data_IF_032431414140
#
_entry.id   IF_032431414140
#
_cell.length_a   1.000
_cell.length_b   1.000
_cell.length_c   1.000
_cell.angle_alpha   90.00
_cell.angle_beta   90.00
_cell.angle_gamma   90.00
#
_symmetry.space_group_name_H-M   'P 1'
#
loop_
_entity.id
_entity.type
_entity.pdbx_description
1 polymer ?
#
# COMPACT_ATOMS: atom_id res chain seq x y z
N UNK A 1 16.64 -7.74 -1.50
CA UNK A 1 16.31 -6.72 -2.76
C UNK A 1 15.64 -5.41 -1.72
N UNK A 2 14.83 -5.23 -1.39
CA UNK A 2 14.64 -3.52 -0.54
C UNK A 2 15.26 -2.63 -0.02
N UNK A 3 16.28 -3.48 1.00
CA UNK A 3 17.45 -2.70 1.63
C UNK A 3 18.28 -1.63 0.53
N UNK A 4 19.10 -2.50 -0.46
CA UNK A 4 19.22 -1.37 -1.44
C UNK A 4 18.64 -0.40 -2.39
N UNK A 5 17.42 -0.87 -2.71
CA UNK A 5 16.53 -0.15 -3.28
C UNK A 5 16.31 0.82 -2.53
N UNK A 6 16.19 1.15 -1.00
CA UNK A 6 15.49 2.01 0.06
C UNK A 6 16.77 3.11 0.06
N UNK A 7 18.12 2.45 0.35
CA UNK A 7 18.88 2.97 0.52
C UNK A 7 19.47 3.79 -0.91
N UNK A 8 19.19 3.57 -1.68
CA UNK A 8 19.70 4.10 -3.05
C UNK A 8 18.11 5.31 -3.27
N UNK A 9 17.38 5.09 -2.42
CA UNK A 9 16.34 6.07 -2.75
C UNK A 9 16.52 7.20 -1.73
N UNK A 10 16.89 7.40 -0.86
CA UNK A 10 17.20 7.99 0.18
C UNK A 10 18.23 8.68 0.03
N UNK A 11 19.77 8.29 -0.44
CA UNK A 11 20.81 8.84 -0.77
C UNK A 11 20.64 9.49 -1.91
N UNK A 12 20.48 9.68 -2.95
CA UNK A 12 19.82 9.92 -4.56
C UNK A 12 18.76 9.66 -5.10
N UNK A 13 18.07 10.71 -4.20
CA UNK A 13 16.49 10.94 -4.20
C UNK A 13 16.03 11.16 -5.81
N UNK A 14 14.86 10.28 -6.53
CA UNK A 14 14.43 10.88 -7.42
C UNK A 14 12.84 11.17 -7.17
N UNK A 15 12.44 12.18 -7.49
CA UNK A 15 11.33 12.59 -7.03
C UNK A 15 10.37 11.64 -8.48
N UNK A 16 10.62 11.65 -9.55
CA UNK A 16 9.67 10.95 -10.80
C UNK A 16 9.62 9.39 -10.34
N UNK A 17 10.58 9.22 -9.93
CA UNK A 17 10.11 7.60 -9.56
C UNK A 17 9.84 7.75 -8.26
N UNK A 18 9.57 8.30 -7.03
CA UNK A 18 9.05 8.47 -6.38
C UNK A 18 7.22 8.38 -6.30
N UNK A 19 7.50 8.98 -7.02
CA UNK A 19 6.00 9.22 -7.74
C UNK A 19 5.28 7.96 -8.77
N UNK A 20 6.06 7.61 -9.60
CA UNK A 20 5.62 6.40 -10.65
C UNK A 20 5.38 5.36 -9.36
N UNK A 21 6.55 5.03 -8.10
CA UNK A 21 5.79 3.67 -7.49
C UNK A 21 4.66 4.14 -6.31
N UNK A 22 4.28 5.27 -6.22
CA UNK A 22 3.55 6.15 -5.56
C UNK A 22 1.88 5.73 -6.36
N UNK A 23 1.26 6.32 -7.76
CA UNK A 23 0.97 5.55 -8.74
C UNK A 23 0.58 4.12 -8.97
N UNK A 24 1.90 3.31 -9.18
CA UNK A 24 1.97 1.96 -9.45
C UNK A 24 0.33 1.36 -8.85
N UNK A 25 0.06 1.28 -7.46
CA UNK A 25 -0.97 0.67 -7.21
C UNK A 25 -2.16 0.75 -8.04
N UNK A 26 -2.72 2.20 -8.33
CA UNK A 26 -3.35 2.54 -8.81
C UNK A 26 -3.14 1.69 -10.44
N UNK A 27 -2.25 2.35 -11.15
CA UNK A 27 -1.64 1.85 -12.28
C UNK A 27 -2.63 0.74 -12.81
N UNK A 28 -2.17 -0.31 -12.21
CA UNK A 28 -2.19 -1.99 -11.72
C UNK A 28 -3.68 -2.46 -11.09
N UNK A 29 -4.30 -1.37 -10.73
CA UNK A 29 -5.69 -1.64 -10.28
C UNK A 29 -6.56 -1.53 -11.44
N UNK A 30 -6.19 -0.44 -12.27
CA UNK A 30 -7.35 0.25 -13.26
C UNK A 30 -6.77 -0.65 -14.73
N UNK A 31 -5.78 -1.23 -14.70
CA UNK A 31 -4.97 -2.00 -15.88
C UNK A 31 -6.13 -3.45 -14.98
N UNK A 32 -6.07 -3.84 -14.15
CA UNK A 32 -6.54 -5.23 -13.85
C UNK A 32 -7.95 -5.25 -14.31
N UNK A 33 -8.59 -4.28 -13.78
CA UNK A 33 -10.01 -3.97 -13.86
C UNK A 33 -10.59 -3.95 -14.88
N UNK A 34 -9.75 -3.04 -16.49
CA UNK A 34 -10.20 -3.28 -17.79
C UNK A 34 -9.64 -4.47 -18.15
N UNK A 35 -8.54 -5.34 -17.98
CA UNK A 35 -8.38 -6.74 -18.44
C UNK A 35 -9.83 -7.57 -17.71
N UNK A 36 -10.03 -7.59 -16.77
CA UNK A 36 -11.48 -8.78 -15.97
C UNK A 36 -12.99 -7.93 -16.42
N UNK A 37 -12.48 -6.82 -17.10
CA UNK A 37 -14.37 -6.62 -17.39
C UNK A 37 -14.77 -5.32 -16.50
N UNK A 38 -14.68 -5.32 -15.18
CA UNK A 38 -15.07 -4.60 -13.98
C UNK A 38 -15.40 -3.17 -14.57
N UNK A 39 -16.26 -2.64 -14.18
CA UNK A 39 -16.68 -0.92 -14.45
C UNK A 39 -15.93 -0.01 -13.59
N UNK A 40 -15.39 0.69 -14.43
CA UNK A 40 -14.45 1.89 -13.35
C UNK A 40 -15.41 2.86 -12.83
N UNK A 41 -15.22 3.14 -12.33
CA UNK A 41 -15.62 4.56 -11.64
C UNK A 41 -14.38 5.66 -11.72
N UNK A 42 -14.24 6.18 -12.73
CA UNK A 42 -12.89 7.25 -13.18
C UNK A 42 -12.96 7.97 -11.83
N UNK A 43 -14.01 8.67 -11.39
CA UNK A 43 -14.45 9.91 -10.50
C UNK A 43 -13.87 9.50 -8.95
N UNK A 44 -14.49 8.23 -8.59
CA UNK A 44 -13.97 7.45 -7.11
C UNK A 44 -12.15 7.34 -6.92
N UNK A 45 -12.01 6.77 -8.40
CA UNK A 45 -10.28 6.44 -8.75
C UNK A 45 -9.67 7.83 -8.10
N UNK A 46 -9.97 8.47 -9.41
CA UNK A 46 -9.32 10.27 -8.98
C UNK A 46 -9.27 10.56 -7.69
N UNK A 47 -10.66 10.64 -7.36
CA UNK A 47 -10.32 11.18 -5.56
C UNK A 47 -9.88 10.62 -4.62
N UNK A 48 -9.45 9.13 -5.06
CA UNK A 48 -9.17 7.88 -4.20
C UNK A 48 -7.55 8.56 -4.07
N UNK A 49 -7.06 8.77 -5.20
CA UNK A 49 -5.63 8.93 -5.92
C UNK A 49 -4.98 10.35 -5.44
N UNK A 50 -6.28 11.26 -5.45
CA UNK A 50 -5.40 12.43 -5.41
C UNK A 50 -5.32 12.75 -3.33
N UNK A 51 -6.52 12.24 -2.88
CA UNK A 51 -6.37 11.64 -0.98
C UNK A 51 -4.93 10.95 -0.77
N UNK A 52 -4.93 9.32 -1.64
CA UNK A 52 -3.57 9.10 -1.44
C UNK A 52 -2.41 10.13 -1.56
N UNK A 53 -2.81 10.79 -2.53
CA UNK A 53 -1.46 11.81 -2.50
C UNK A 53 -0.93 12.68 -1.53
N UNK A 54 -2.01 13.26 -0.93
CA UNK A 54 -2.26 14.50 -0.02
C UNK A 54 -1.81 13.68 1.46
N UNK A 55 -2.03 11.50 1.42
CA UNK A 55 -1.59 11.32 2.64
C UNK A 55 -0.23 10.53 2.49
N UNK A 56 -0.08 10.78 1.58
CA UNK A 56 2.11 10.08 1.09
C UNK A 56 2.59 11.25 1.41
N UNK A 57 2.33 12.65 0.79
CA UNK A 57 3.06 13.69 1.09
C UNK A 57 3.39 14.34 2.76
N UNK A 58 1.97 14.21 3.62
CA UNK A 58 1.65 14.54 5.06
C UNK A 58 2.51 12.94 5.49
N UNK A 59 2.21 11.73 5.09
CA UNK A 59 3.61 10.74 5.88
C UNK A 59 5.38 11.10 5.56
N UNK A 60 5.51 11.31 4.35
CA UNK A 60 6.51 11.90 4.06
C UNK A 60 7.24 13.34 5.14
N UNK A 61 6.34 13.99 5.16
CA UNK A 61 6.79 15.24 6.14
C UNK A 61 6.73 14.76 7.90
N UNK A 62 5.31 14.00 8.09
CA UNK A 62 5.94 13.34 9.34
C UNK A 62 7.05 12.75 9.64
N UNK A 63 7.70 11.72 8.83
CA UNK A 63 8.80 10.95 8.98
C UNK A 63 10.25 12.13 8.62
N UNK A 64 10.23 13.00 7.91
CA UNK A 64 10.62 14.34 7.94
C UNK A 64 11.31 14.80 8.94
N UNK A 65 9.71 15.62 9.95
CA UNK A 65 10.42 16.12 11.16
C UNK A 65 10.61 14.97 12.47
N UNK A 66 10.17 13.67 11.85
CA UNK A 66 10.62 12.70 13.06
C UNK A 66 11.88 12.71 13.20
N UNK A 67 12.78 12.70 11.50
CA UNK A 67 14.03 12.15 11.63
C UNK A 67 14.93 13.80 11.84
N UNK A 68 14.38 15.06 11.89
CA UNK A 68 14.88 16.09 12.46
C UNK A 68 15.05 15.90 13.97
N UNK A 69 13.91 15.48 14.81
CA UNK A 69 13.48 15.54 16.21
C UNK A 69 14.71 14.41 16.94
N UNK A 70 14.72 13.06 16.51
CA UNK A 70 15.43 12.14 17.01
C UNK A 70 16.52 11.50 16.78
N UNK A 71 17.12 12.67 15.06
CA UNK A 71 18.04 12.58 14.86
C UNK A 71 19.31 13.43 15.03
N UNK A 72 18.43 14.50 14.91
CA UNK A 72 19.22 16.04 15.08
C UNK A 72 19.74 16.61 13.91
N UNK A 73 19.93 17.68 14.34
CA UNK A 73 20.82 18.67 12.81
C UNK A 73 22.04 17.88 11.79
N UNK A 74 22.69 16.68 12.81
CA UNK A 74 23.52 16.18 12.03
C UNK A 74 22.63 15.06 10.85
N UNK A 75 21.36 14.42 10.81
CA UNK A 75 20.78 13.80 10.09
C UNK A 75 20.87 14.49 8.59
N UNK A 76 22.08 13.89 7.86
CA UNK A 76 22.01 14.15 6.34
C UNK A 76 20.61 13.84 5.29
N UNK A 77 19.33 13.35 5.95
CA UNK A 77 18.22 13.67 5.47
C UNK A 77 17.75 14.93 4.50
N UNK A 78 17.26 14.35 3.26
CA UNK A 78 16.28 15.64 2.97
C UNK A 78 14.96 15.26 2.75
N UNK A 79 14.26 16.14 2.75
CA UNK A 79 12.67 16.14 2.26
C UNK A 79 12.28 14.59 1.67
N UNK A 80 12.99 15.33 0.31
CA UNK A 80 12.88 14.32 -1.27
C UNK A 80 13.83 13.13 -0.98
N UNK A 81 14.74 12.98 -0.04
CA UNK A 81 15.03 11.36 0.49
C UNK A 81 14.19 10.76 1.45
N UNK A 82 13.92 11.14 2.57
CA UNK A 82 12.55 10.46 3.13
C UNK A 82 11.31 10.13 2.29
N UNK A 83 10.57 10.79 1.20
CA UNK A 83 9.68 11.02 0.43
C UNK A 83 9.97 9.52 -0.36
N UNK A 84 11.52 9.96 -1.21
CA UNK A 84 11.73 8.39 -2.57
C UNK A 84 11.82 7.19 -1.79
N UNK A 85 12.44 7.38 -0.41
CA UNK A 85 12.47 5.94 0.40
C UNK A 85 11.29 5.29 1.06
N UNK A 86 10.55 6.39 0.98
CA UNK A 86 9.19 6.32 1.79
C UNK A 86 8.28 5.50 0.60
N UNK A 87 8.95 6.34 -0.63
CA UNK A 87 7.51 5.67 -1.92
C UNK A 87 7.90 4.13 -2.31
N UNK A 88 9.31 3.46 -1.57
CA UNK A 88 9.45 2.19 -1.59
C UNK A 88 8.33 1.21 -1.40
N UNK A 89 7.40 1.58 -0.20
CA UNK A 89 6.03 1.50 0.09
C UNK A 89 4.81 1.05 -0.77
N UNK A 90 4.87 1.56 -1.28
CA UNK A 90 3.87 1.49 -2.91
C UNK A 90 4.24 0.77 -3.43
N UNK A 91 5.69 0.87 -4.45
CA UNK A 91 5.90 -0.25 -4.58
C UNK A 91 6.10 -1.64 -4.27
N UNK A 92 5.99 -2.03 -2.51
CA UNK A 92 5.98 -2.98 -1.82
C UNK A 92 3.90 -3.84 -2.22
N UNK A 93 3.23 -2.63 -1.60
CA UNK A 93 1.82 -2.16 -1.77
C UNK A 93 1.59 -3.42 -3.34
N UNK A 94 2.15 -2.66 -4.33
CA UNK A 94 1.79 -3.11 -5.69
C UNK A 94 2.38 -4.32 -5.87
N UNK A 95 3.24 -4.77 -5.70
CA UNK A 95 3.80 -6.27 -5.97
C UNK A 95 2.97 -7.14 -4.72
N UNK A 96 2.72 -7.01 -3.96
CA UNK A 96 1.94 -7.40 -2.96
C UNK A 96 0.38 -7.84 -3.55
N UNK A 97 -0.55 -6.44 -4.07
CA UNK A 97 -1.63 -6.86 -4.79
C UNK A 97 -1.63 -7.62 -5.99
N UNK A 98 -0.34 -7.33 -7.10
CA UNK A 98 -0.37 -8.42 -8.18
C UNK A 98 -0.46 -9.87 -7.56
N UNK A 99 0.50 -10.58 -6.88
CA UNK A 99 0.49 -11.61 -6.08
C UNK A 99 -0.84 -11.82 -5.35
N UNK A 100 -1.42 -11.50 -4.74
CA UNK A 100 -2.75 -11.60 -4.53
C UNK A 100 -3.92 -11.75 -5.55
N UNK A 101 -3.85 -11.02 -6.62
CA UNK A 101 -4.95 -11.20 -7.71
C UNK A 101 -4.30 -12.12 -8.89
N UNK A 102 -3.05 -12.39 -8.64
CA UNK A 102 -2.45 -13.76 -9.57
C UNK A 102 -3.01 -15.16 -8.79
N UNK A 103 -2.91 -14.85 -7.49
CA UNK A 103 -3.14 -16.55 -6.61
C UNK A 103 -4.67 -16.66 -6.57
N UNK A 104 -5.26 -15.32 -6.52
CA UNK A 104 -7.19 -15.73 -6.54
C UNK A 104 -7.39 -16.24 -8.04
N UNK A 105 -6.48 -15.21 -9.31
CA UNK A 105 -6.95 -15.58 -10.39
C UNK A 105 -6.76 -17.38 -10.97
N UNK A 106 -5.84 -18.15 -10.38
CA UNK A 106 -4.83 -19.25 -10.07
C UNK A 106 -6.04 -20.24 -9.75
N UNK A 107 -6.13 -19.97 -8.64
CA UNK A 107 -6.62 -20.66 -7.60
C UNK A 107 -8.09 -21.15 -7.68
N UNK A 108 -8.93 -19.90 -7.68
CA UNK A 108 -10.52 -19.71 -8.48
C UNK A 108 -10.68 -19.42 -9.63
N UNK A 109 -10.56 -20.33 -10.78
CA UNK A 109 -11.02 -19.88 -12.16
C UNK A 109 -12.46 -19.19 -12.55
N UNK A 110 -12.69 -18.23 -13.04
CA UNK A 110 -13.87 -17.71 -12.94
C UNK A 110 -14.90 -16.35 -11.77
N UNK A 111 -13.89 -16.22 -11.07
CA UNK A 111 -14.21 -15.69 -10.16
C UNK A 111 -14.07 -14.45 -10.30
N UNK A 112 -13.02 -13.73 -10.99
CA UNK A 112 -13.57 -12.48 -11.31
C UNK A 112 -14.38 -12.24 -12.24
N UNK A 113 -14.68 -13.08 -13.09
CA UNK A 113 -15.71 -12.94 -14.39
C UNK A 113 -16.91 -13.23 -13.74
N UNK A 114 -17.29 -13.82 -12.75
CA UNK A 114 -18.44 -13.74 -12.11
C UNK A 114 -18.72 -12.17 -11.03
N UNK A 115 -17.62 -12.14 -10.69
CA UNK A 115 -18.00 -10.63 -10.17
C UNK A 115 -18.21 -9.61 -11.10
N UNK A 116 -17.77 -9.67 -12.07
CA UNK A 116 -17.74 -8.52 -13.53
C UNK A 116 -19.46 -8.62 -13.65
N UNK A 117 -19.59 -9.98 -14.14
CA UNK A 117 -21.22 -10.09 -13.93
C UNK A 117 -22.25 -9.43 -13.58
N UNK A 118 -21.57 -9.47 -12.24
CA UNK A 118 -22.87 -9.10 -10.73
C UNK A 118 -22.42 -7.47 -10.83
N UNK A 119 -21.41 -7.13 -11.24
CA UNK A 119 -21.38 -5.76 -10.99
C UNK A 119 -22.29 -4.81 -11.82
N UNK A 120 -23.14 -3.45 -11.32
CA UNK A 120 -24.24 -2.73 -11.84
C UNK A 120 -25.35 -3.49 -12.34
N UNK A 121 -25.88 -4.81 -11.46
CA UNK A 121 -27.21 -5.60 -11.15
C UNK A 121 -27.93 -5.09 -9.74
N UNK A 122 -26.88 -4.00 -9.23
CA UNK A 122 -27.88 -3.77 -8.05
C UNK A 122 -28.17 -4.93 -7.21
N UNK A 123 -27.38 -5.69 -6.86
CA UNK A 123 -27.11 -6.75 -6.83
C UNK A 123 -26.76 -7.21 -5.01
N UNK A 124 -27.74 -7.48 -4.17
CA UNK A 124 -27.26 -7.96 -2.65
C UNK A 124 -26.13 -7.89 -2.66
N UNK A 125 -25.32 -8.39 -1.23
CA UNK A 125 -23.65 -8.58 -0.56
C UNK A 125 -24.46 -10.51 -0.42
N UNK A 126 -25.31 -10.47 0.05
CA UNK A 126 -26.17 -11.84 0.29
C UNK A 126 -26.57 -12.32 -1.24
N UNK A 127 -26.83 -11.88 -2.39
CA UNK A 127 -26.48 -12.44 -3.55
C UNK A 127 -25.38 -12.70 -4.66
N UNK A 128 -24.85 -11.86 -4.08
CA UNK A 128 -23.33 -11.76 -5.08
C UNK A 128 -22.81 -13.03 -4.12
N UNK A 129 -22.86 -13.23 -2.84
CA UNK A 129 -22.38 -14.51 -2.24
C UNK A 129 -22.99 -15.79 -2.62
N UNK A 130 -24.08 -15.79 -2.58
CA UNK A 130 -24.85 -16.78 -3.35
C UNK A 130 -24.17 -17.02 -4.56
N UNK A 131 -24.34 -15.71 -5.29
CA UNK A 131 -23.46 -16.42 -6.98
C UNK A 131 -22.49 -16.85 -6.99
N UNK A 132 -21.35 -16.46 -5.98
CA UNK A 132 -20.43 -17.00 -6.11
C UNK A 132 -20.35 -18.56 -5.52
N UNK A 133 -20.71 -18.86 -4.49
CA UNK A 133 -20.89 -20.10 -3.33
C UNK A 133 -20.44 -21.41 -4.55
N UNK A 134 -21.06 -21.43 -5.83
CA UNK A 134 -20.87 -22.75 -6.42
C UNK A 134 -18.83 -22.55 -7.17
N UNK A 135 -18.83 -21.65 -7.62
CA UNK A 135 -17.61 -21.52 -7.80
C UNK A 135 -16.47 -21.97 -6.86
N UNK A 136 -16.36 -21.74 -4.99
CA UNK A 136 -16.00 -21.71 -4.08
C UNK A 136 -16.19 -22.56 -3.42
N UNK A 137 -17.30 -22.99 -3.78
CA UNK A 137 -17.09 -25.22 -3.44
C UNK A 137 -16.99 -25.88 -4.54
N UNK A 138 -16.79 -25.95 -5.95
CA UNK A 138 -15.75 -26.04 -6.99
C UNK A 138 -14.09 -25.90 -6.66
N UNK A 139 -13.68 -24.81 -5.80
CA UNK A 139 -12.33 -24.60 -5.20
C UNK A 139 -12.26 -25.20 -3.88
N UNK A 140 -12.89 -25.61 -3.19
CA UNK A 140 -12.43 -26.07 -1.78
C UNK A 140 -11.77 -26.76 -1.56
N UNK A 141 -11.03 -27.17 -2.03
CA UNK A 141 -9.40 -27.57 -1.88
C UNK A 141 -8.40 -26.74 -2.29
N UNK A 142 -8.84 -25.47 -2.68
CA UNK A 142 -7.60 -24.25 -3.03
C UNK A 142 -7.82 -23.53 -2.09
N UNK A 143 -9.27 -23.15 -1.60
CA UNK A 143 -9.53 -22.15 -0.50
C UNK A 143 -8.48 -22.27 0.46
N UNK A 144 -8.13 -22.70 1.48
CA UNK A 144 -7.12 -23.27 2.61
C UNK A 144 -5.68 -22.85 2.23
N UNK A 145 -4.96 -23.28 1.66
CA UNK A 145 -4.02 -23.52 0.95
C UNK A 145 -3.48 -21.98 0.81
N UNK A 146 -4.65 -21.49 -0.37
CA UNK A 146 -4.92 -20.17 -0.60
C UNK A 146 -4.81 -18.72 0.30
N UNK A 147 -5.57 -19.21 1.48
CA UNK A 147 -5.96 -18.30 2.52
C UNK A 147 -4.93 -18.20 3.55
N UNK A 148 -3.81 -19.44 3.19
CA UNK A 148 -2.61 -19.50 4.32
C UNK A 148 -1.84 -18.68 3.80
N UNK A 149 -1.66 -18.41 2.25
CA UNK A 149 -0.84 -17.91 1.34
C UNK A 149 -0.99 -16.55 1.79
N UNK A 150 -2.26 -15.74 1.05
CA UNK A 150 -2.57 -14.48 1.41
C UNK A 150 -2.27 -13.81 2.75
N UNK A 151 -2.73 -14.62 3.49
CA UNK A 151 -2.42 -14.57 5.15
C UNK A 151 -0.91 -14.04 5.36
N UNK A 152 -0.04 -15.11 4.85
CA UNK A 152 1.48 -14.64 4.69
C UNK A 152 2.03 -13.75 3.83
N UNK A 153 1.49 -13.71 2.50
CA UNK A 153 2.00 -12.34 2.05
C UNK A 153 1.47 -11.16 2.23
N UNK A 154 0.04 -10.94 2.98
CA UNK A 154 -0.50 -9.72 3.77
C UNK A 154 0.95 -9.40 5.35
N UNK A 155 0.75 -10.53 5.85
CA UNK A 155 2.02 -10.24 6.96
C UNK A 155 3.45 -9.98 6.51
N UNK A 156 4.01 -10.51 5.09
CA UNK A 156 4.95 -10.16 4.88
C UNK A 156 5.23 -8.51 4.37
N UNK A 157 3.94 -8.27 3.59
CA UNK A 157 3.85 -6.91 2.97
C UNK A 157 3.88 -5.69 4.07
N UNK A 158 3.06 -5.97 5.27
CA UNK A 158 3.22 -5.29 6.96
C UNK A 158 4.55 -5.24 7.50
N UNK A 159 5.02 -6.39 7.37
CA UNK A 159 6.48 -6.12 7.95
C UNK A 159 7.59 -5.67 7.09
N UNK A 160 7.59 -5.85 5.56
CA UNK A 160 8.51 -4.84 4.87
C UNK A 160 8.13 -3.35 4.91
N UNK A 161 6.78 -2.78 5.24
CA UNK A 161 6.32 -1.60 5.13
C UNK A 161 7.22 -0.92 6.42
N UNK A 162 7.07 -1.29 7.47
CA UNK A 162 7.54 -1.25 8.75
C UNK A 162 9.12 -1.01 8.27
N UNK A 163 9.57 -2.31 7.72
CA UNK A 163 11.34 -2.40 7.38
C UNK A 163 11.34 -0.87 6.85
N UNK A 164 10.74 -0.25 6.33
CA UNK A 164 11.23 0.81 5.00
C UNK A 164 10.97 1.62 5.94
N UNK A 165 10.59 2.20 7.02
CA UNK A 165 10.03 2.99 8.00
C UNK A 165 11.58 3.12 8.82
N UNK A 166 11.45 1.75 9.61
CA UNK A 166 13.06 1.52 10.45
C UNK A 166 13.96 1.81 9.55
N UNK A 167 14.73 2.03 8.21
CA UNK A 167 15.55 1.45 7.35
C UNK A 167 15.89 3.39 7.08
N UNK A 168 14.94 4.01 7.13
CA UNK A 168 15.15 5.11 6.80
C UNK A 168 15.59 6.05 7.82
N UNK A 169 15.16 5.95 9.15
CA UNK A 169 15.70 6.29 10.54
C UNK A 169 17.28 5.98 10.53
N UNK A 170 17.61 4.53 10.50
CA UNK A 170 19.02 4.20 10.44
C UNK A 170 19.92 4.09 9.45
N UNK A 171 19.66 5.12 8.49
CA UNK A 171 20.04 5.88 7.33
C UNK A 171 20.37 6.78 7.30
N UNK A 172 19.29 7.92 8.24
CA UNK A 172 19.67 9.18 8.39
C UNK A 172 20.74 9.43 9.36
N UNK A 173 20.93 8.34 10.35
CA UNK A 173 22.05 8.47 11.21
C UNK A 173 22.02 7.12 12.07
N UNK A 174 23.25 6.31 12.10
CA UNK A 174 23.54 5.26 12.72
C UNK A 174 23.63 5.44 14.37
N UNK A 175 22.17 5.06 14.74
CA UNK A 175 22.08 4.90 16.28
C UNK A 175 21.59 3.51 16.61
N UNK A 176 21.39 3.28 18.09
CA UNK A 176 20.62 2.57 18.63
C UNK A 176 19.78 1.69 17.74
N UNK A 177 19.28 0.51 17.83
CA UNK A 177 18.39 -0.55 17.01
C UNK A 177 16.94 0.06 17.88
N UNK A 178 17.58 0.28 19.02
CA UNK A 178 16.09 0.44 19.65
C UNK A 178 15.85 2.09 19.63
N UNK A 179 16.46 3.59 19.35
CA UNK A 179 16.07 4.21 19.09
C UNK A 179 15.46 4.20 17.29
N UNK A 180 16.07 3.87 16.70
CA UNK A 180 15.36 3.63 15.16
C UNK A 180 14.34 2.92 15.27
N UNK A 181 14.04 1.63 16.23
CA UNK A 181 12.72 0.85 16.40
C UNK A 181 11.49 2.19 16.97
N UNK A 182 11.94 2.95 17.69
CA UNK A 182 11.05 3.86 18.59
C UNK A 182 10.46 4.87 17.74
N UNK A 183 12.00 5.24 16.55
CA UNK A 183 11.61 6.08 15.45
C UNK A 183 10.22 5.50 14.64
N UNK A 184 10.56 4.47 13.91
CA UNK A 184 9.62 3.90 13.51
C UNK A 184 8.21 3.55 13.97
N UNK A 185 7.98 3.10 14.69
CA UNK A 185 7.02 2.86 16.14
C UNK A 185 5.68 4.49 16.11
N UNK A 186 6.70 5.58 16.41
CA UNK A 186 6.27 6.72 16.81
C UNK A 186 5.63 7.34 15.31
N UNK A 187 6.50 7.13 14.57
CA UNK A 187 6.44 7.70 12.75
C UNK A 187 4.92 6.97 12.67
N UNK A 188 4.57 5.42 12.05
CA UNK A 188 3.80 5.22 12.43
C UNK A 188 2.69 5.39 12.68
N UNK A 189 2.36 5.26 14.15
CA UNK A 189 1.33 6.10 14.94
C UNK A 189 1.11 7.62 14.43
N UNK A 190 1.67 8.69 14.35
CA UNK A 190 1.43 9.99 13.91
C UNK A 190 0.59 9.75 12.59
N UNK A 191 1.77 8.82 11.42
CA UNK A 191 1.12 8.71 9.78
C UNK A 191 -0.19 8.44 10.24
N UNK A 192 -0.60 7.39 11.08
CA UNK A 192 -1.89 6.77 10.60
C UNK A 192 -2.99 7.70 11.61
N UNK A 193 -2.46 8.36 12.75
CA UNK A 193 -3.37 9.41 13.01
C UNK A 193 -3.59 10.83 11.57
N UNK A 194 -2.61 11.22 11.62
CA UNK A 194 -2.87 11.93 10.18
C UNK A 194 -3.61 11.97 8.91
N UNK A 195 -3.94 10.30 8.72
CA UNK A 195 -4.65 9.72 7.78
C UNK A 195 -6.09 9.41 8.05
N UNK A 196 -6.19 9.11 9.21
CA UNK A 196 -7.48 9.02 10.30
C UNK A 196 -7.93 10.93 10.23
N UNK A 197 -7.00 11.98 10.25
CA UNK A 197 -7.53 13.16 10.80
C UNK A 197 -8.37 13.67 9.48
N UNK A 198 -7.05 13.41 8.13
CA UNK A 198 -7.62 13.91 6.75
C UNK A 198 -9.04 12.97 6.59
N UNK A 199 -9.26 11.58 6.75
CA UNK A 199 -10.43 11.05 6.53
C UNK A 199 -11.33 11.77 7.13
N UNK A 200 -11.95 11.91 8.06
CA UNK A 200 -12.46 13.00 8.98
C UNK A 200 -13.05 14.16 8.41
N UNK A 201 -11.68 15.15 8.23
CA UNK A 201 -12.03 16.20 7.29
C UNK A 201 -12.80 15.94 5.90
N UNK A 202 -12.22 15.06 5.57
CA UNK A 202 -13.20 15.06 3.98
C UNK A 202 -14.83 14.33 4.59
N UNK A 203 -15.06 13.84 5.03
CA UNK A 203 -16.02 13.04 5.63
C UNK A 203 -17.12 14.68 6.33
N UNK A 204 -16.58 15.14 6.37
CA UNK A 204 -17.23 16.65 7.14
C UNK A 204 -17.83 17.70 5.67
N UNK A 205 -16.81 17.59 4.67
CA UNK A 205 -16.77 18.50 3.33
C UNK A 205 -17.92 18.03 2.20
N UNK A 206 -17.89 16.31 2.58
CA UNK A 206 -19.00 15.83 1.43
C UNK A 206 -19.46 14.73 2.40
#
# INVERSE_FOLDING_TARGET
MFRSLIDSQFRKPSIPLAFLFFLLPTVLSLAFFSFVGLSIDFAKVLLSTGLGLVAWLLSSAVIYLMLLLFKGSDSKASFAGAMSAFSVNFLIIAVVGALVIASVFAAIPGFFEKVASLQGQGASLDEVAAALQPILDSSSQAMLPLSMFLAVVLFAGIFAGIYVIYRIGRLAKETSSFSNAMFAVVSIGLMMFADFVLRLVVQMIF
#
